data_IF_905951186347
#
_entry.id   IF_905951186347
#
_cell.length_a   1.000
_cell.length_b   1.000
_cell.length_c   1.000
_cell.angle_alpha   90.00
_cell.angle_beta   90.00
_cell.angle_gamma   90.00
#
_symmetry.space_group_name_H-M   'P 1'
#
loop_
_entity.id
_entity.type
_entity.pdbx_description
1 polymer ?
#
# COMPACT_ATOMS: atom_id res chain seq x y z
N UNK A 1 -27.93 -11.29 -13.87
CA UNK A 1 -28.69 -10.62 -12.76
C UNK A 1 -28.44 -11.10 -11.09
N UNK A 2 -28.20 -11.71 -10.82
CA UNK A 2 -28.20 -12.90 -9.17
C UNK A 2 -26.51 -12.29 -9.08
N UNK A 3 -25.59 -12.45 -9.39
CA UNK A 3 -24.51 -12.18 -9.56
C UNK A 3 -24.18 -10.66 -9.23
N UNK A 4 -24.94 -10.10 -10.58
CA UNK A 4 -24.77 -8.52 -10.03
C UNK A 4 -25.09 -7.88 -8.70
N UNK A 5 -26.74 -8.25 -8.38
CA UNK A 5 -27.43 -7.84 -7.43
C UNK A 5 -26.15 -8.45 -6.75
N UNK A 6 -25.94 -9.37 -6.20
CA UNK A 6 -24.78 -10.01 -4.88
C UNK A 6 -23.26 -8.69 -4.99
N UNK A 7 -23.39 -8.42 -6.25
CA UNK A 7 -21.81 -7.45 -6.14
C UNK A 7 -22.25 -6.34 -6.05
N UNK A 8 -23.35 -5.58 -6.43
CA UNK A 8 -23.64 -4.22 -6.00
C UNK A 8 -24.33 -4.08 -4.53
N UNK A 9 -24.61 -4.93 -3.82
CA UNK A 9 -24.95 -4.77 -2.44
C UNK A 9 -23.88 -4.95 -1.79
N UNK A 10 -22.85 -5.63 -2.10
CA UNK A 10 -21.84 -6.14 -1.87
C UNK A 10 -20.52 -4.51 -1.74
N UNK A 11 -20.75 -3.78 -2.91
CA UNK A 11 -20.32 -2.91 -3.20
C UNK A 11 -20.86 -1.72 -2.52
N UNK A 12 -22.08 -1.51 -2.05
CA UNK A 12 -22.21 -0.61 -1.65
C UNK A 12 -22.14 -0.83 0.21
N UNK A 13 -22.17 -1.94 0.64
CA UNK A 13 -21.67 -2.15 2.41
C UNK A 13 -20.13 -1.77 2.10
N UNK A 14 -19.29 -2.48 0.97
CA UNK A 14 -18.23 -1.78 1.20
C UNK A 14 -17.59 -0.55 1.26
N UNK A 15 -18.03 0.21 0.36
CA UNK A 15 -18.39 1.60 0.47
C UNK A 15 -18.44 2.50 1.83
N UNK A 16 -19.19 1.82 2.70
CA UNK A 16 -19.95 2.76 3.70
C UNK A 16 -19.25 2.31 5.04
N UNK A 17 -18.66 0.81 5.24
CA UNK A 17 -18.06 0.25 6.13
C UNK A 17 -16.83 0.66 6.04
N UNK A 18 -15.81 0.69 4.79
CA UNK A 18 -14.41 1.32 5.05
C UNK A 18 -14.49 2.74 5.20
N UNK A 19 -15.23 3.95 4.80
CA UNK A 19 -15.08 5.20 4.85
C UNK A 19 -15.34 5.66 5.81
N UNK A 20 -16.64 5.28 6.90
CA UNK A 20 -17.35 5.60 8.15
C UNK A 20 -17.46 4.75 9.18
N UNK A 21 -16.70 4.61 9.87
CA UNK A 21 -16.84 3.81 11.28
C UNK A 21 -18.57 3.65 11.89
N UNK A 22 -18.89 4.88 12.21
CA UNK A 22 -20.47 4.82 12.04
C UNK A 22 -21.41 5.10 11.33
N UNK A 23 -21.43 4.84 10.33
CA UNK A 23 -22.35 4.76 9.37
C UNK A 23 -23.84 3.83 9.29
N UNK A 24 -24.96 4.33 9.32
CA UNK A 24 -26.09 2.63 9.48
C UNK A 24 -26.05 1.74 8.92
N UNK A 25 -25.78 2.00 7.11
CA UNK A 25 -26.05 1.45 6.08
C UNK A 25 -24.63 0.08 6.24
N UNK A 26 -23.10 1.25 6.88
CA UNK A 26 -22.50 0.03 7.43
C UNK A 26 -22.60 -1.05 8.45
N UNK A 27 -23.02 -0.80 9.48
CA UNK A 27 -24.06 -1.58 10.81
C UNK A 27 -25.08 -2.45 10.15
N UNK A 28 -25.86 -2.27 8.84
CA UNK A 28 -26.63 -2.73 8.26
C UNK A 28 -26.79 -4.26 8.46
N UNK A 29 -25.70 -4.58 8.21
CA UNK A 29 -25.85 -5.91 7.98
C UNK A 29 -25.76 -6.79 9.08
N UNK A 30 -24.89 -6.57 10.27
CA UNK A 30 -24.62 -6.59 11.60
C UNK A 30 -26.57 -6.64 12.56
N UNK A 31 -26.98 -5.48 12.32
CA UNK A 31 -28.32 -4.79 12.78
C UNK A 31 -29.50 -6.02 12.39
N UNK A 32 -29.82 -6.42 10.95
CA UNK A 32 -30.74 -6.10 10.35
C UNK A 32 -30.10 -7.78 9.51
N UNK A 33 -29.63 -8.82 9.66
CA UNK A 33 -28.72 -9.84 9.35
C UNK A 33 -29.98 -11.00 8.43
N UNK A 34 -31.26 -10.64 8.39
CA UNK A 34 -32.46 -11.20 7.75
C UNK A 34 -33.01 -10.72 6.84
N UNK A 35 -32.43 -9.07 6.42
CA UNK A 35 -33.37 -8.21 5.13
C UNK A 35 -32.50 -8.90 4.03
N UNK A 36 -32.35 -9.12 3.21
CA UNK A 36 -32.06 -9.24 2.12
C UNK A 36 -30.82 -9.00 1.37
N UNK A 37 -30.12 -7.51 2.05
CA UNK A 37 -29.04 -6.71 2.19
C UNK A 37 -28.08 -7.49 3.01
N UNK A 38 -28.83 -7.61 4.74
CA UNK A 38 -28.20 -8.27 5.25
C UNK A 38 -27.68 -9.97 4.98
N UNK A 39 -28.16 -10.85 4.73
CA UNK A 39 -27.93 -11.71 4.25
C UNK A 39 -27.10 -12.37 3.37
N UNK A 40 -27.19 -11.17 2.48
CA UNK A 40 -26.06 -10.84 1.25
C UNK A 40 -25.04 -11.09 1.52
N UNK A 41 -24.76 -9.68 2.68
CA UNK A 41 -23.64 -9.23 2.70
C UNK A 41 -23.08 -10.39 3.62
N UNK A 42 -23.75 -11.02 5.21
CA UNK A 42 -23.31 -12.23 5.87
C UNK A 42 -22.82 -13.46 5.00
N UNK A 43 -23.56 -13.56 4.20
CA UNK A 43 -23.23 -14.48 2.98
C UNK A 43 -21.74 -14.83 2.68
N UNK A 44 -21.55 -13.14 2.09
CA UNK A 44 -20.15 -12.89 1.38
C UNK A 44 -19.18 -12.53 2.15
N UNK A 45 -19.14 -12.42 3.63
CA UNK A 45 -18.33 -11.96 4.49
C UNK A 45 -16.74 -12.48 4.28
N UNK A 46 -16.77 -13.86 4.44
CA UNK A 46 -15.80 -14.67 4.26
C UNK A 46 -15.16 -14.21 2.87
N UNK A 47 -15.13 -13.51 2.43
CA UNK A 47 -14.82 -12.84 0.74
C UNK A 47 -14.23 -11.82 0.69
N UNK A 48 -13.99 -11.02 2.09
CA UNK A 48 -13.79 -10.03 2.47
C UNK A 48 -12.39 -9.73 3.68
N UNK A 49 -11.62 -8.81 3.42
CA UNK A 49 -10.54 -8.99 4.54
C UNK A 49 -11.40 -7.78 5.77
N UNK A 50 -11.52 -8.87 7.08
CA UNK A 50 -12.09 -8.38 8.15
C UNK A 50 -10.64 -7.27 8.47
N UNK A 51 -9.56 -7.88 8.69
CA UNK A 51 -8.90 -6.74 9.16
C UNK A 51 -8.14 -5.57 8.42
N UNK A 52 -8.46 -4.58 9.03
CA UNK A 52 -8.08 -3.35 8.02
C UNK A 52 -8.16 -2.26 9.11
N UNK A 53 -7.12 -0.71 9.49
CA UNK A 53 -7.24 0.06 9.61
C UNK A 53 -8.68 0.64 9.51
N UNK A 54 -9.84 1.05 10.37
CA UNK A 54 -10.78 1.98 9.89
C UNK A 54 -10.41 3.51 9.58
N UNK A 55 -11.34 3.95 8.97
CA UNK A 55 -11.52 5.23 8.38
C UNK A 55 -11.22 6.21 9.79
N UNK A 56 -10.12 6.99 9.71
CA UNK A 56 -9.87 8.15 11.25
C UNK A 56 -9.93 9.18 10.62
N UNK A 57 -10.77 10.13 11.38
CA UNK A 57 -10.74 11.69 11.11
C UNK A 57 -9.83 12.65 11.31
N UNK A 58 -8.71 13.17 10.31
CA UNK A 58 -7.39 13.65 10.78
C UNK A 58 -7.88 15.04 11.93
N UNK A 59 -7.09 14.18 13.17
CA UNK A 59 -7.22 15.37 14.52
C UNK A 59 -6.63 16.60 13.83
N UNK A 60 -5.47 16.86 12.92
CA UNK A 60 -4.62 17.80 12.49
C UNK A 60 -5.45 18.26 10.80
N UNK A 61 -5.38 19.74 11.01
CA UNK A 61 -5.59 19.80 9.19
C UNK A 61 -4.72 19.39 8.49
N UNK A 62 -5.13 19.23 7.46
CA UNK A 62 -3.54 19.05 6.72
C UNK A 62 -2.74 20.05 6.42
N UNK A 63 -3.08 20.95 6.25
CA UNK A 63 -2.88 22.39 5.50
C UNK A 63 -1.73 22.98 6.93
N UNK A 64 -1.87 22.40 8.13
CA UNK A 64 -1.35 22.49 9.27
C UNK A 64 0.17 21.63 9.63
N UNK A 65 -0.02 20.82 8.56
CA UNK A 65 1.59 19.99 8.77
C UNK A 65 2.41 20.49 8.01
N UNK A 66 3.87 20.13 8.03
CA UNK A 66 4.77 20.50 7.62
C UNK A 66 5.25 19.98 6.35
N UNK A 67 6.01 20.58 5.20
CA UNK A 67 5.49 20.14 3.87
C UNK A 67 7.00 19.14 3.74
N UNK A 68 6.69 17.78 3.43
CA UNK A 68 7.82 17.25 3.18
C UNK A 68 8.59 17.67 2.04
N UNK A 69 9.81 17.17 2.16
CA UNK A 69 11.09 17.43 1.20
C UNK A 69 11.32 16.17 0.46
N UNK A 70 10.54 16.11 -0.96
CA UNK A 70 10.31 15.10 -1.86
C UNK A 70 11.29 15.29 -3.36
N UNK A 71 11.94 14.53 -3.83
CA UNK A 71 12.82 14.46 -4.69
C UNK A 71 12.64 13.47 -5.75
N UNK A 72 12.07 13.84 -6.50
CA UNK A 72 11.44 12.92 -7.69
C UNK A 72 12.59 12.65 -8.49
N UNK A 73 14.11 13.07 -8.66
CA UNK A 73 14.89 13.59 -9.52
C UNK A 73 16.22 13.47 -9.71
N UNK A 74 17.14 12.26 -10.13
CA UNK A 74 18.20 12.33 -9.63
C UNK A 74 18.77 13.41 -11.22
N UNK A 75 20.02 14.03 -10.95
CA UNK A 75 20.47 14.84 -11.94
C UNK A 75 20.95 13.53 -13.18
N UNK A 76 20.30 14.16 -14.38
CA UNK A 76 21.12 13.08 -15.71
C UNK A 76 20.34 12.07 -15.88
N UNK A 77 19.19 11.95 -14.68
CA UNK A 77 18.04 10.70 -15.13
C UNK A 77 17.00 11.35 -15.78
N UNK A 78 16.60 10.81 -16.93
CA UNK A 78 15.20 11.23 -17.61
C UNK A 78 14.28 9.77 -17.21
N UNK A 79 14.82 8.85 -17.85
CA UNK A 79 14.10 7.44 -17.33
C UNK A 79 15.00 6.69 -17.41
N UNK A 80 14.67 5.27 -16.31
CA UNK A 80 15.07 4.23 -15.60
C UNK A 80 15.54 3.52 -16.91
N UNK A 81 14.40 3.21 -18.08
CA UNK A 81 15.05 2.58 -19.46
C UNK A 81 15.95 3.17 -20.13
N UNK A 82 16.30 4.20 -19.88
CA UNK A 82 16.96 5.14 -21.08
C UNK A 82 18.41 4.58 -21.02
N UNK A 83 19.10 4.19 -20.05
CA UNK A 83 20.37 4.17 -19.30
C UNK A 83 20.71 2.85 -18.67
N UNK A 84 21.99 2.19 -18.89
CA UNK A 84 22.62 0.42 -18.80
C UNK A 84 21.98 0.42 -16.99
N UNK A 85 22.46 -0.31 -16.72
CA UNK A 85 22.50 -0.80 -15.17
C UNK A 85 23.41 0.14 -14.31
N UNK A 86 24.39 -0.37 -14.70
CA UNK A 86 25.95 0.29 -14.61
C UNK A 86 25.89 2.13 -14.21
N UNK A 87 25.39 2.82 -15.52
CA UNK A 87 25.26 4.04 -15.06
C UNK A 87 23.82 4.49 -14.46
N UNK A 88 23.05 4.08 -14.48
CA UNK A 88 21.85 3.59 -13.17
C UNK A 88 22.91 3.68 -11.39
N UNK A 89 23.42 2.53 -11.63
CA UNK A 89 24.12 2.46 -9.95
C UNK A 89 25.29 3.58 -9.84
N UNK A 90 25.88 4.33 -11.13
CA UNK A 90 26.97 5.07 -10.87
C UNK A 90 26.29 6.30 -10.40
N UNK A 91 24.86 7.17 -11.00
CA UNK A 91 24.05 8.05 -10.46
C UNK A 91 23.58 7.90 -9.53
N UNK A 92 23.26 6.96 -9.05
CA UNK A 92 22.67 6.38 -7.61
C UNK A 92 23.55 6.90 -6.83
N UNK A 93 24.60 6.38 -6.54
CA UNK A 93 26.08 6.24 -5.82
C UNK A 93 26.73 7.92 -5.79
N UNK A 94 26.20 8.59 -6.68
CA UNK A 94 26.78 10.04 -6.71
C UNK A 94 25.38 10.90 -6.13
N UNK A 95 24.71 10.39 -6.17
CA UNK A 95 23.28 11.55 -5.42
C UNK A 95 23.56 10.96 -3.81
N UNK A 96 24.24 9.77 -3.66
CA UNK A 96 24.12 9.64 -2.15
C UNK A 96 25.30 10.21 -1.24
N UNK A 97 26.25 10.56 -2.15
CA UNK A 97 27.55 11.15 -2.12
C UNK A 97 27.34 12.28 -1.69
N UNK A 98 26.74 13.21 -2.95
CA UNK A 98 26.32 14.61 -3.07
C UNK A 98 25.71 15.23 -2.45
N UNK A 99 24.43 14.47 -1.73
CA UNK A 99 23.16 15.19 -1.52
C UNK A 99 23.22 13.89 0.07
N UNK A 100 23.96 13.39 0.27
CA UNK A 100 22.77 12.40 1.54
C UNK A 100 24.34 12.08 1.93
N UNK A 101 25.48 12.53 2.05
CA UNK A 101 27.02 12.04 2.92
C UNK A 101 26.74 12.27 4.06
N UNK A 102 25.80 13.43 4.73
CA UNK A 102 25.69 13.47 5.72
C UNK A 102 24.71 13.26 6.63
N UNK A 103 23.59 12.33 5.79
CA UNK A 103 22.70 11.73 6.63
C UNK A 103 22.91 10.12 6.76
N UNK A 104 21.86 9.91 7.73
CA UNK A 104 21.86 8.22 7.90
C UNK A 104 20.84 8.09 6.80
N UNK A 105 21.31 6.96 6.34
CA UNK A 105 20.35 5.97 5.51
C UNK A 105 19.40 5.06 5.46
N UNK A 106 18.03 5.22 5.22
CA UNK A 106 17.06 4.11 5.24
C UNK A 106 16.49 4.18 3.45
N UNK A 107 17.02 2.63 4.02
CA UNK A 107 16.42 2.19 2.44
C UNK A 107 15.10 1.20 2.85
N UNK A 108 13.90 1.52 1.64
CA UNK A 108 12.73 0.94 2.13
C UNK A 108 12.31 0.38 0.73
N UNK A 109 11.66 -0.84 0.69
CA UNK A 109 10.58 -1.27 -0.48
C UNK A 109 9.40 -2.41 0.00
N UNK A 110 8.44 -2.24 -1.16
CA UNK A 110 7.55 -2.79 -0.75
C UNK A 110 6.51 -3.08 -1.49
N UNK A 111 7.04 -4.71 -1.45
CA UNK A 111 6.00 -5.73 -2.59
C UNK A 111 4.67 -6.09 -2.21
N UNK A 112 4.20 -6.12 -3.82
CA UNK A 112 2.55 -6.96 -3.89
C UNK A 112 2.43 -8.22 -4.33
N UNK A 113 1.98 -8.73 -3.70
CA UNK A 113 1.02 -10.03 -4.76
C UNK A 113 0.06 -9.77 -5.15
N UNK A 114 -0.45 -11.20 -5.51
CA UNK A 114 -2.03 -11.34 -5.16
C UNK A 114 -3.22 -11.74 -4.00
N UNK A 115 -1.86 -12.15 -3.35
CA UNK A 115 -2.54 -12.87 -2.14
C UNK A 115 -1.84 -12.12 -0.65
N UNK A 116 -1.02 -11.71 -1.10
CA UNK A 116 -0.22 -10.59 -0.07
C UNK A 116 0.65 -9.57 -0.47
N UNK A 117 0.28 -8.55 1.01
CA UNK A 117 1.51 -7.69 0.46
C UNK A 117 2.22 -6.95 1.38
N UNK A 118 4.08 -6.86 1.00
CA UNK A 118 4.85 -6.69 2.25
C UNK A 118 5.88 -5.86 1.92
N UNK A 119 6.44 -5.44 2.95
CA UNK A 119 7.60 -4.89 2.98
C UNK A 119 8.77 -4.80 3.68
N UNK A 120 9.94 -3.55 3.87
CA UNK A 120 10.92 -3.79 5.08
C UNK A 120 11.34 -2.26 5.12
N UNK A 121 12.14 -2.28 5.73
CA UNK A 121 13.11 -1.05 6.07
C UNK A 121 14.25 -1.55 6.71
N UNK A 122 15.49 -1.31 5.91
CA UNK A 122 17.00 -1.34 6.71
C UNK A 122 17.25 -0.13 6.84
N UNK A 123 18.35 -0.23 7.44
CA UNK A 123 19.25 0.83 7.93
C UNK A 123 20.43 0.10 8.15
N UNK A 124 21.24 0.57 7.32
CA UNK A 124 22.70 -0.13 7.41
C UNK A 124 23.98 0.14 8.23
N UNK A 125 23.42 1.35 8.69
CA UNK A 125 24.35 2.19 9.90
C UNK A 125 24.22 1.35 11.34
N UNK A 126 22.90 1.27 11.55
CA UNK A 126 22.38 0.89 12.42
C UNK A 126 22.34 -1.05 12.82
N UNK A 127 22.60 -1.47 11.61
CA UNK A 127 22.36 -2.76 11.58
C UNK A 127 20.76 -3.26 11.39
N UNK A 128 19.83 -2.09 11.43
CA UNK A 128 18.69 -2.47 11.68
C UNK A 128 17.73 -3.19 10.54
N UNK A 129 16.65 -3.69 10.26
CA UNK A 129 16.24 -4.53 9.28
C UNK A 129 14.82 -4.36 10.29
N UNK A 130 13.34 -3.75 9.77
CA UNK A 130 12.35 -4.24 9.51
C UNK A 130 11.37 -4.91 8.46
N UNK A 131 10.75 -5.71 8.82
CA UNK A 131 10.22 -6.37 7.96
C UNK A 131 8.66 -6.30 8.18
N UNK A 132 7.56 -6.48 7.41
CA UNK A 132 6.39 -6.19 7.59
C UNK A 132 5.53 -6.53 6.83
N UNK A 133 4.06 -7.16 7.23
CA UNK A 133 3.12 -7.95 5.71
C UNK A 133 1.68 -7.02 6.34
N UNK A 134 1.27 -6.60 5.50
CA UNK A 134 0.50 -5.92 5.32
C UNK A 134 -1.18 -6.71 5.71
N UNK A 135 -1.74 -6.21 6.52
CA UNK A 135 -3.42 -7.07 7.05
C UNK A 135 -3.95 -7.81 5.88
N UNK A 136 -3.73 -7.03 4.52
CA UNK A 136 -4.68 -7.56 3.40
C UNK A 136 -4.03 -7.31 2.25
N UNK A 137 -3.84 -8.06 1.15
CA UNK A 137 -3.25 -7.89 -0.18
C UNK A 137 -3.91 -6.39 -0.39
N UNK A 138 -3.06 -5.33 -0.85
CA UNK A 138 -2.98 -3.98 -1.28
C UNK A 138 -2.67 -3.99 -2.93
N UNK A 139 -2.96 -2.68 -2.95
CA UNK A 139 -1.88 -1.95 -4.39
C UNK A 139 -0.63 -1.23 -3.96
N UNK A 140 0.42 -2.08 -5.14
CA UNK A 140 1.55 -1.74 -4.72
C UNK A 140 1.90 -0.28 -3.95
N UNK A 141 1.07 0.64 -4.62
CA UNK A 141 1.57 2.11 -4.17
C UNK A 141 1.26 2.07 -2.44
N UNK A 142 -0.03 1.50 -2.25
CA UNK A 142 0.12 1.59 -0.66
C UNK A 142 1.09 0.83 -0.03
N UNK A 143 1.46 -0.52 -0.49
CA UNK A 143 2.59 -1.28 0.53
C UNK A 143 3.68 -0.61 0.22
N UNK A 144 3.90 0.47 -0.71
CA UNK A 144 5.14 1.28 -0.97
C UNK A 144 4.34 2.66 0.16
N UNK A 145 3.35 3.42 0.68
CA UNK A 145 3.69 3.84 1.15
C UNK A 145 3.45 3.76 3.02
N UNK A 146 3.25 2.51 3.27
CA UNK A 146 3.36 1.69 4.62
C UNK A 146 4.50 1.58 5.07
N UNK A 147 5.88 1.28 4.30
CA UNK A 147 7.04 1.05 4.78
C UNK A 147 7.83 2.09 5.07
N UNK A 148 7.22 3.32 4.30
CA UNK A 148 8.11 5.38 4.50
C UNK A 148 7.33 5.41 5.68
N UNK A 149 6.18 5.15 6.29
CA UNK A 149 5.51 5.36 7.60
C UNK A 149 6.53 4.57 8.52
N UNK A 150 6.81 2.83 8.06
CA UNK A 150 7.44 1.81 8.80
C UNK A 150 8.71 2.97 9.38
N UNK A 151 9.55 3.55 7.97
CA UNK A 151 10.81 3.73 8.05
C UNK A 151 10.79 4.77 9.31
N UNK A 152 9.75 5.93 8.94
CA UNK A 152 9.63 7.09 9.86
C UNK A 152 8.91 6.34 11.64
N UNK A 153 8.97 5.00 11.47
CA UNK A 153 8.50 4.75 12.66
C UNK A 153 9.83 4.38 13.51
N UNK A 154 10.97 3.40 12.28
CA UNK A 154 12.25 3.63 13.28
C UNK A 154 12.84 4.94 13.55
N UNK A 155 12.74 6.39 12.76
CA UNK A 155 13.18 7.35 13.19
C UNK A 155 12.47 7.79 14.59
N UNK A 156 11.49 7.66 14.32
CA UNK A 156 10.90 7.54 15.97
C UNK A 156 11.03 7.46 17.02
N UNK A 157 11.87 6.15 17.44
CA UNK A 157 12.58 5.96 18.13
C UNK A 157 13.79 6.34 18.66
N UNK A 158 14.03 6.81 17.44
CA UNK A 158 15.60 7.87 18.08
C UNK A 158 15.59 8.85 18.79
N UNK A 159 16.20 8.86 20.17
CA UNK A 159 16.49 10.14 21.18
C UNK A 159 16.90 11.03 20.63
N UNK A 160 17.99 11.34 19.71
CA UNK A 160 19.01 12.07 19.32
C UNK A 160 18.07 12.68 17.71
N UNK A 161 18.28 13.97 17.58
CA UNK A 161 17.96 14.97 16.28
C UNK A 161 19.18 14.68 15.03
N UNK A 162 18.56 14.28 14.23
CA UNK A 162 19.27 13.72 13.09
C UNK A 162 18.70 13.61 11.70
N UNK A 163 20.09 13.80 10.40
CA UNK A 163 19.29 14.01 9.38
C UNK A 163 19.35 12.41 8.44
N UNK A 164 18.21 12.56 8.04
CA UNK A 164 17.98 10.99 7.12
C UNK A 164 17.48 11.33 5.79
N UNK A 165 17.52 10.20 5.33
CA UNK A 165 17.38 10.51 3.54
C UNK A 165 16.44 8.68 3.84
N UNK A 166 15.60 8.75 3.36
CA UNK A 166 14.23 7.69 3.08
C UNK A 166 14.27 7.55 2.00
N UNK A 167 15.20 6.35 1.05
CA UNK A 167 15.20 5.99 -0.09
C UNK A 167 13.86 5.18 -0.75
N UNK A 168 13.31 5.40 -1.37
CA UNK A 168 12.03 4.13 -2.37
C UNK A 168 12.31 4.43 -4.01
N UNK A 169 12.08 3.71 -4.44
CA UNK A 169 12.62 3.11 -6.01
C UNK A 169 10.88 3.49 -6.63
N UNK A 170 9.92 3.80 -5.53
CA UNK A 170 8.67 4.00 -6.02
C UNK A 170 8.22 5.66 -6.01
N UNK A 171 8.38 6.27 -7.31
CA UNK A 171 8.01 7.74 -7.69
C UNK A 171 6.00 7.67 -7.13
N UNK A 172 5.50 6.87 -7.70
CA UNK A 172 4.24 6.96 -7.54
C UNK A 172 3.61 7.43 -5.87
N UNK A 173 4.59 6.55 -4.98
CA UNK A 173 4.32 6.42 -3.10
C UNK A 173 4.99 7.76 -2.98
N UNK A 174 6.08 8.33 -3.21
CA UNK A 174 7.03 9.57 -3.21
C UNK A 174 5.87 10.66 -3.56
N UNK A 175 5.05 10.61 -4.82
CA UNK A 175 4.50 11.56 -5.10
C UNK A 175 2.96 11.79 -4.51
N UNK A 176 2.73 11.31 -3.58
CA UNK A 176 1.70 10.74 -2.77
C UNK A 176 1.64 11.88 -1.31
N UNK A 177 2.77 11.50 -1.11
CA UNK A 177 3.68 12.05 0.54
C UNK A 177 3.32 14.12 0.19
N UNK A 178 3.96 14.40 -0.77
CA UNK A 178 3.51 16.41 -0.69
C UNK A 178 2.17 16.47 -1.06
N UNK A 179 1.02 15.50 -1.45
CA UNK A 179 -0.12 15.36 -1.85
C UNK A 179 -1.18 14.88 -0.88
N UNK A 180 -0.56 15.40 0.24
CA UNK A 180 -1.88 14.78 1.37
C UNK A 180 -3.38 15.76 1.47
N UNK A 181 -2.58 16.76 0.95
CA UNK A 181 -4.14 17.99 1.05
C UNK A 181 -5.18 17.57 -0.48
N UNK A 182 -5.01 16.31 -1.20
CA UNK A 182 -5.46 16.23 -2.51
C UNK A 182 -5.99 14.60 -1.83
N UNK A 183 -7.41 14.76 -2.46
CA UNK A 183 -8.13 13.64 -2.54
C UNK A 183 -7.80 12.55 -3.27
N UNK A 184 -7.18 11.47 -2.53
CA UNK A 184 -6.31 10.51 -3.33
C UNK A 184 -6.69 9.02 -2.93
N UNK A 185 -6.75 8.06 -3.57
CA UNK A 185 -6.81 6.55 -3.14
C UNK A 185 -6.39 6.25 -1.71
N UNK A 186 -5.28 6.62 -1.29
CA UNK A 186 -4.75 6.42 -0.17
C UNK A 186 -4.30 7.56 0.74
N UNK A 187 -5.23 8.09 0.68
CA UNK A 187 -5.22 9.76 1.36
C UNK A 187 -5.49 9.80 2.71
N UNK A 188 -5.66 8.64 3.66
CA UNK A 188 -5.47 8.48 5.06
C UNK A 188 -4.12 7.64 4.97
N UNK A 189 -3.35 6.89 4.44
CA UNK A 189 -2.20 6.51 4.67
C UNK A 189 -0.96 7.60 4.25
N UNK A 190 -1.15 7.85 3.19
CA UNK A 190 -0.37 9.46 3.29
C UNK A 190 -0.82 10.40 4.40
N UNK A 191 -1.80 10.92 4.74
CA UNK A 191 -1.71 11.83 5.98
C UNK A 191 -1.07 10.77 7.55
N UNK A 192 -1.21 9.80 7.52
CA UNK A 192 -0.83 8.78 8.62
C UNK A 192 1.10 9.22 8.22
N UNK A 193 1.26 8.90 7.58
CA UNK A 193 3.14 8.86 7.12
C UNK A 193 3.57 10.66 7.20
N UNK A 194 2.64 11.65 6.52
CA UNK A 194 2.69 12.84 6.17
C UNK A 194 2.98 13.49 8.27
N UNK A 195 1.87 13.23 8.81
CA UNK A 195 1.06 13.56 10.30
C UNK A 195 2.78 13.31 11.16
N UNK A 196 3.26 11.98 11.28
CA UNK A 196 4.63 11.45 11.80
C UNK A 196 5.58 12.27 11.21
N UNK A 197 5.63 12.06 10.09
CA UNK A 197 6.97 12.93 9.45
C UNK A 197 6.92 14.63 10.17
N UNK A 198 5.93 15.14 10.27
CA UNK A 198 5.44 15.98 10.82
C UNK A 198 5.44 16.61 12.28
N UNK A 199 5.46 15.53 13.22
CA UNK A 199 5.97 15.22 14.29
C UNK A 199 7.20 14.95 14.65
N UNK A 200 8.06 14.55 13.74
CA UNK A 200 9.62 13.90 13.39
C UNK A 200 10.24 15.13 13.27
N UNK A 201 10.04 16.25 12.41
CA UNK A 201 10.27 17.55 12.38
C UNK A 201 10.63 18.31 13.74
N UNK A 202 9.23 18.74 14.64
CA UNK A 202 8.80 19.27 15.59
C UNK A 202 9.83 18.77 16.73
N UNK A 203 10.12 17.51 16.65
CA UNK A 203 11.61 16.45 17.61
C UNK A 203 12.45 17.36 16.84
N UNK A 204 13.02 17.57 15.79
CA UNK A 204 14.18 18.48 15.19
C UNK A 204 14.87 17.29 13.98
N UNK A 205 14.41 16.54 14.20
CA UNK A 205 14.57 15.33 13.18
C UNK A 205 14.64 16.53 11.46
N UNK A 206 15.66 16.19 10.73
CA UNK A 206 15.56 16.70 9.15
C UNK A 206 15.46 15.53 8.46
N UNK A 207 14.05 15.07 7.90
CA UNK A 207 13.97 14.04 6.69
C UNK A 207 13.71 14.71 5.71
N UNK A 208 14.37 13.86 4.57
CA UNK A 208 14.36 14.07 3.19
C UNK A 208 14.06 12.51 2.68
N UNK A 209 12.85 12.91 1.71
CA UNK A 209 12.72 11.88 1.04
C UNK A 209 13.36 11.27 -0.86
N UNK A 210 14.30 11.10 -0.67
CA UNK A 210 14.83 10.41 -2.21
C UNK A 210 14.58 9.10 -2.76
N UNK A 211 13.98 9.83 -4.00
CA UNK A 211 14.01 8.45 -5.26
C UNK A 211 15.27 8.12 -5.71
N UNK A 212 15.29 6.61 -5.58
CA UNK A 212 16.49 5.98 -6.19
C UNK A 212 16.01 4.92 -6.84
N UNK A 213 16.61 4.48 -8.46
CA UNK A 213 16.24 3.66 -9.12
C UNK A 213 16.63 2.27 -8.45
N UNK A 214 15.69 1.29 -8.45
CA UNK A 214 15.30 -0.09 -8.36
C UNK A 214 16.18 -0.96 -8.96
N UNK A 215 16.55 -2.30 -8.34
CA UNK A 215 17.75 -3.00 -9.04
C UNK A 215 18.75 -2.52 -9.70
N UNK A 216 19.31 -1.32 -9.29
CA UNK A 216 20.30 -1.19 -9.48
C UNK A 216 21.96 -1.47 -9.82
N UNK A 217 22.11 -2.50 -8.28
CA UNK A 217 23.54 -2.92 -7.88
C UNK A 217 23.37 -2.05 -6.54
N UNK A 218 22.83 -1.34 -5.63
CA UNK A 218 22.61 -0.66 -4.52
C UNK A 218 22.61 -1.26 -3.42
N UNK A 219 23.56 -1.59 -2.70
CA UNK A 219 23.51 -2.89 -1.60
C UNK A 219 22.51 -2.71 -0.82
N UNK A 220 22.40 -1.06 -0.33
CA UNK A 220 20.75 -1.20 0.69
C UNK A 220 20.21 -0.91 0.03
N UNK A 221 19.43 -0.66 -1.39
CA UNK A 221 17.53 -0.85 -1.44
C UNK A 221 17.96 -2.53 -1.93
N UNK A 222 18.81 -3.19 -2.51
CA UNK A 222 18.71 -4.55 -2.76
C UNK A 222 18.95 -5.60 -1.53
N UNK A 223 18.79 -5.39 -0.64
CA UNK A 223 18.60 -5.72 0.71
C UNK A 223 17.22 -5.71 1.42
N UNK A 224 16.84 -4.25 0.81
CA UNK A 224 15.83 -3.99 1.31
C UNK A 224 14.71 -4.93 0.37
N UNK A 225 14.54 -5.50 -0.91
CA UNK A 225 13.91 -5.44 -1.71
C UNK A 225 13.96 -7.41 -1.25
N UNK A 226 15.42 -7.51 -0.91
CA UNK A 226 15.12 -9.17 -0.68
C UNK A 226 14.74 -9.05 0.73
N UNK A 227 14.52 -8.47 1.71
CA UNK A 227 14.12 -8.82 3.29
C UNK A 227 12.63 -8.13 3.20
N UNK A 228 11.73 -8.08 2.06
CA UNK A 228 10.76 -7.58 1.68
C UNK A 228 10.16 -8.83 0.95
N UNK A 229 10.44 -9.46 0.24
CA UNK A 229 10.24 -10.46 -0.41
C UNK A 229 10.76 -11.50 0.43
N UNK A 230 11.36 -12.01 1.58
CA UNK A 230 11.26 -12.71 2.61
C UNK A 230 10.23 -12.75 3.93
N UNK A 231 9.88 -11.55 3.77
CA UNK A 231 8.54 -10.92 5.24
C UNK A 231 7.16 -11.91 4.73
N UNK A 232 7.16 -12.62 3.67
CA UNK A 232 5.57 -13.35 3.51
C UNK A 232 5.77 -14.60 4.92
N UNK A 233 7.04 -15.17 5.38
CA UNK A 233 6.83 -16.08 6.29
C UNK A 233 7.00 -16.11 7.53
N UNK A 234 6.68 -14.90 7.97
CA UNK A 234 7.57 -14.83 9.85
C UNK A 234 7.28 -13.48 10.14
N UNK A 235 6.07 -12.70 10.33
CA UNK A 235 5.82 -11.17 10.48
C UNK A 235 4.40 -10.82 11.11
N UNK A 236 4.17 -10.05 12.00
CA UNK A 236 2.92 -9.83 12.26
C UNK A 236 2.51 -8.85 11.45
N UNK A 237 1.30 -8.86 11.35
CA UNK A 237 0.18 -7.76 10.42
C UNK A 237 0.20 -6.09 10.63
N UNK A 238 0.63 -5.77 9.83
CA UNK A 238 0.31 -4.64 10.23
C UNK A 238 -1.53 -3.81 9.36
N UNK A 239 -1.87 -3.37 10.27
CA UNK A 239 -3.44 -2.85 9.59
C UNK A 239 -3.18 -1.69 8.52
N UNK A 240 -3.38 -1.67 7.83
CA UNK A 240 -3.74 -0.77 6.93
C UNK A 240 -4.88 -0.19 6.53
N UNK A 241 -5.21 0.91 6.03
CA UNK A 241 -6.82 1.77 5.82
C UNK A 241 -6.91 0.92 4.38
N UNK A 242 -8.12 -0.09 3.79
CA UNK A 242 -8.73 -0.63 2.77
C UNK A 242 -8.55 0.87 1.92
N UNK A 243 -8.42 0.79 0.68
CA UNK A 243 -8.15 1.51 -0.49
C UNK A 243 -9.77 0.76 -1.40
N UNK A 244 -10.42 2.28 -1.55
CA UNK A 244 -10.90 2.54 -2.65
C UNK A 244 -10.82 1.20 -4.01
N UNK A 245 -9.75 1.35 -4.29
CA UNK A 245 -9.40 0.15 -5.66
C UNK A 245 -8.98 -1.43 -4.60
N UNK A 246 -8.66 -1.39 -3.59
CA UNK A 246 -8.36 -2.46 -2.90
C UNK A 246 -9.58 -3.48 -2.85
N UNK A 247 -10.64 -2.56 -2.38
CA UNK A 247 -12.12 -3.20 -2.71
C UNK A 247 -12.51 -3.07 -3.61
N UNK A 248 -12.51 -2.30 -4.65
CA UNK A 248 -12.70 -2.92 -5.99
C UNK A 248 -12.33 -4.24 -6.48
N UNK A 249 -10.63 -3.97 -6.25
CA UNK A 249 -10.03 -5.52 -6.41
C UNK A 249 -10.79 -6.65 -5.81
N UNK A 250 -11.14 -6.58 -4.51
CA UNK A 250 -12.04 -7.97 -3.71
C UNK A 250 -13.42 -7.89 -4.67
N UNK A 251 -14.47 -6.92 -4.55
CA UNK A 251 -15.58 -6.97 -5.30
C UNK A 251 -15.43 -7.51 -6.73
N UNK A 252 -14.44 -7.24 -8.01
CA UNK A 252 -14.04 -8.19 -8.32
C UNK A 252 -13.63 -9.67 -8.77
N UNK A 253 -12.96 -10.09 -7.78
CA UNK A 253 -12.28 -10.96 -7.52
C UNK A 253 -13.80 -12.07 -6.96
N UNK A 254 -14.65 -11.56 -6.23
CA UNK A 254 -15.85 -12.01 -5.47
C UNK A 254 -16.90 -12.22 -6.97
N UNK A 255 -16.85 -11.53 -7.75
CA UNK A 255 -17.61 -11.26 -9.30
C UNK A 255 -17.27 -12.69 -9.95
N UNK A 256 -15.98 -12.61 -10.48
CA UNK A 256 -14.88 -13.47 -11.28
C UNK A 256 -15.85 -15.14 -10.85
N UNK A 257 -15.50 -15.00 -9.10
CA UNK A 257 -15.54 -16.62 -8.48
C UNK A 257 -17.54 -16.79 -8.64
N UNK A 258 -17.90 -16.14 -8.20
CA UNK A 258 -19.61 -16.24 -8.86
C UNK A 258 -19.71 -16.24 -9.94
N UNK A 259 -19.34 -15.82 -10.82
CA UNK A 259 -19.47 -15.89 -12.61
C UNK A 259 -18.80 -17.15 -12.78
N UNK A 260 -17.67 -17.83 -11.71
CA UNK A 260 -17.07 -18.84 -12.77
C UNK A 260 -17.84 -20.27 -12.28
N UNK A 261 -18.53 -19.44 -10.78
CA UNK A 261 -19.24 -21.05 -9.92
C UNK A 261 -20.62 -21.04 -10.96
N UNK A 262 -21.77 -20.20 -11.48
CA UNK A 262 -22.86 -20.22 -12.27
C UNK A 262 -22.32 -20.51 -13.88
N UNK A 263 -21.46 -20.52 -13.96
CA UNK A 263 -20.77 -21.05 -15.52
C UNK A 263 -20.41 -22.31 -15.15
N UNK A 264 -19.62 -22.83 -14.29
CA UNK A 264 -19.47 -24.56 -14.18
C UNK A 264 -20.97 -25.27 -13.00
N UNK A 265 -22.00 -24.33 -13.71
CA UNK A 265 -23.22 -25.67 -12.95
C UNK A 265 -23.93 -26.75 -13.56
N UNK A 266 -24.73 -27.67 -13.59
CA UNK A 266 -24.60 -28.66 -14.19
C UNK A 266 -25.56 -28.02 -15.58
N UNK A 267 -26.71 -27.26 -15.37
CA UNK A 267 -27.21 -26.51 -16.62
C UNK A 267 -26.53 -25.59 -17.39
N UNK A 268 -25.14 -25.02 -17.30
CA UNK A 268 -24.53 -24.22 -18.00
C UNK A 268 -23.51 -25.26 -18.68
N UNK A 269 -22.66 -25.80 -17.60
CA UNK A 269 -21.69 -27.09 -18.51
C UNK A 269 -22.39 -27.61 -19.70
N UNK A 270 -22.93 -28.00 -20.19
CA UNK A 270 -23.60 -28.41 -21.02
C UNK A 270 -23.74 -27.95 -22.40
N UNK A 271 -23.26 -26.64 -22.31
CA UNK A 271 -23.28 -25.55 -23.59
C UNK A 271 -22.08 -25.75 -25.05
N UNK A 272 -22.49 -25.56 -25.41
CA UNK A 272 -20.99 -25.61 -26.93
C UNK A 272 -20.30 -24.41 -26.19
N UNK A 273 -20.54 -23.17 -25.31
CA UNK A 273 -19.78 -22.37 -25.30
C UNK A 273 -18.53 -22.47 -23.77
N UNK A 274 -19.32 -23.50 -22.83
CA UNK A 274 -18.59 -23.94 -21.85
C UNK A 274 -17.65 -24.62 -22.74
N UNK A 275 -17.76 -25.95 -23.55
CA UNK A 275 -16.74 -26.79 -24.07
C UNK A 275 -15.58 -25.92 -24.93
N UNK A 276 -15.62 -25.04 -25.41
CA UNK A 276 -14.93 -23.80 -26.15
C UNK A 276 -14.08 -22.70 -25.11
N UNK A 277 -14.96 -22.60 -23.70
CA UNK A 277 -14.12 -22.06 -22.70
C UNK A 277 -15.05 -22.00 -21.52
N UNK A 278 -14.03 -23.42 -21.02
CA UNK A 278 -14.44 -23.53 -19.23
C UNK A 278 -14.16 -22.86 -18.90
N UNK A 279 -12.63 -22.23 -18.77
CA UNK A 279 -12.22 -20.72 -17.72
C UNK A 279 -12.89 -19.28 -17.19
N UNK A 280 -13.94 -19.36 -18.66
CA UNK A 280 -14.56 -18.01 -18.48
C UNK A 280 -12.81 -16.88 -18.75
N UNK A 281 -12.17 -17.28 -19.50
CA UNK A 281 -11.08 -16.60 -19.86
C UNK A 281 -11.42 -15.28 -21.21
N UNK A 282 -12.03 -15.43 -21.93
CA UNK A 282 -12.45 -14.44 -23.10
C UNK A 282 -13.23 -13.41 -22.56
#
# INVERSE_FOLDING_TARGET
>A
IKTHNITETTRMHHRHYTRTPSHHPGSLAAERPRTTYGATVCKQCSSFTEAYAPASKPLLPPWGLSRPRVYLMSPGMRRKSDLPTHALKQLSLLVLDQTCSNHVHIYRDGTSTSSSSCGAVVIPLQEVTLRFKTSHATMFTAAELEALRSALELVNFEERPSKWAVFSDSKPALQCVPSVHRRGCHGQLTYRTVKLQHLLIQKGHDIDFQWLPGHCGSNGNDSADHAAHTSDQEVNSVLIPLSRADAARQIRQLARSLTLTEWNTPSIRRTRLHEHDPSLQL
#
